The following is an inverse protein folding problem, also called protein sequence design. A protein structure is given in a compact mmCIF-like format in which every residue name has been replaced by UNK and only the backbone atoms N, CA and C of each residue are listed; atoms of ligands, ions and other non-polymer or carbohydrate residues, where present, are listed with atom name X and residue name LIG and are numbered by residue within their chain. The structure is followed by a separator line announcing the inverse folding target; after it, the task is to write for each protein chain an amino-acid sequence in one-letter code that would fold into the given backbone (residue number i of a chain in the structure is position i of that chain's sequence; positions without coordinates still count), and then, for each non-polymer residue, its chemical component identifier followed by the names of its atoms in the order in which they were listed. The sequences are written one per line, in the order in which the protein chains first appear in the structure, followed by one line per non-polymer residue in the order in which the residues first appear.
data_IF_657528874133
#
_entry.id   IF_657528874133
#
_cell.length_a   1.000
_cell.length_b   1.000
_cell.length_c   1.000
_cell.angle_alpha   90.00
_cell.angle_beta   90.00
_cell.angle_gamma   90.00
#
_symmetry.space_group_name_H-M   'P 1'
#
loop_
_entity.id
_entity.type
_entity.pdbx_description
1 polymer ?
#
# COMPACT_ATOMS: atom_id res chain seq x y z
N UNK A 1 11.54 -23.58 -61.08
CA UNK A 1 10.08 -23.64 -60.68
C UNK A 1 10.72 -23.70 -58.89
N UNK A 2 11.16 -24.59 -58.58
CA UNK A 2 10.89 -24.50 -57.25
C UNK A 2 12.07 -23.71 -56.05
N UNK A 3 13.09 -22.54 -56.31
CA UNK A 3 13.50 -21.65 -56.05
C UNK A 3 12.14 -19.66 -55.92
N UNK A 4 11.61 -20.17 -56.95
CA UNK A 4 10.32 -19.08 -57.28
C UNK A 4 9.25 -19.58 -55.87
N UNK A 5 9.34 -20.88 -55.55
CA UNK A 5 8.35 -21.14 -54.31
C UNK A 5 9.10 -21.23 -53.24
N UNK A 6 10.16 -21.42 -53.41
CA UNK A 6 10.69 -21.05 -51.62
C UNK A 6 10.74 -19.58 -51.28
N UNK A 7 11.26 -19.05 -52.46
CA UNK A 7 11.31 -17.70 -51.94
C UNK A 7 9.85 -16.61 -52.06
N UNK A 8 8.50 -17.67 -52.47
CA UNK A 8 7.50 -17.12 -51.89
C UNK A 8 7.10 -17.40 -50.59
N UNK A 9 7.79 -18.66 -50.30
CA UNK A 9 7.27 -19.25 -49.07
C UNK A 9 8.03 -18.54 -47.54
N UNK A 10 9.18 -17.81 -47.83
CA UNK A 10 10.12 -17.07 -47.13
C UNK A 10 9.14 -15.25 -46.83
N UNK A 11 9.05 -14.99 -48.19
CA UNK A 11 7.98 -13.79 -48.03
C UNK A 11 6.43 -14.03 -46.68
N UNK A 12 5.73 -14.99 -47.53
CA UNK A 12 4.60 -15.56 -46.45
C UNK A 12 4.77 -15.74 -44.95
N UNK A 13 6.14 -16.07 -45.18
CA UNK A 13 6.78 -16.23 -43.65
C UNK A 13 6.56 -15.30 -42.81
N UNK A 14 7.52 -14.22 -43.53
CA UNK A 14 7.92 -12.95 -43.00
C UNK A 14 6.66 -11.97 -42.47
N UNK A 15 5.45 -12.20 -43.66
CA UNK A 15 4.46 -11.40 -43.23
C UNK A 15 3.29 -12.00 -42.39
N UNK A 16 3.60 -13.07 -42.21
CA UNK A 16 2.91 -14.55 -40.96
C UNK A 16 4.13 -13.79 -39.48
N UNK A 17 4.92 -13.89 -39.37
CA UNK A 17 5.98 -12.97 -38.52
C UNK A 17 5.61 -11.56 -37.82
N UNK A 18 5.29 -10.18 -39.00
CA UNK A 18 4.70 -9.51 -38.62
C UNK A 18 3.41 -9.20 -37.94
N UNK A 19 2.57 -10.45 -37.60
CA UNK A 19 1.21 -10.01 -36.76
C UNK A 19 2.08 -8.76 -36.03
N UNK A 20 0.76 -7.26 -36.02
CA UNK A 20 1.11 -6.85 -35.08
C UNK A 20 1.14 -7.47 -33.63
N UNK A 21 1.68 -6.72 -33.16
CA UNK A 21 1.80 -6.99 -31.36
C UNK A 21 0.65 -6.30 -31.05
N UNK A 22 -0.67 -6.78 -30.35
CA UNK A 22 -2.04 -6.83 -30.21
C UNK A 22 -1.45 -5.47 -29.63
N UNK A 23 -1.87 -4.04 -29.93
CA UNK A 23 -1.56 -2.62 -29.56
C UNK A 23 -2.35 -2.30 -28.13
N UNK A 24 -1.97 -2.91 -27.22
CA UNK A 24 -2.79 -2.71 -25.85
C UNK A 24 -3.57 -1.14 -26.08
N UNK A 25 -4.76 -1.35 -25.68
CA UNK A 25 -5.75 -0.28 -26.08
C UNK A 25 -4.81 1.24 -25.41
N UNK A 26 -5.04 1.52 -26.46
CA UNK A 26 -4.21 3.42 -25.82
C UNK A 26 -4.88 4.01 -24.84
N UNK A 27 -5.00 3.47 -23.61
CA UNK A 27 -5.64 4.30 -22.91
C UNK A 27 -4.98 5.67 -22.43
N UNK A 28 -5.65 6.85 -23.26
CA UNK A 28 -5.55 7.74 -22.79
C UNK A 28 -5.29 7.95 -21.31
N UNK A 29 -4.70 8.84 -20.97
CA UNK A 29 -5.01 9.64 -19.13
C UNK A 29 -5.02 11.16 -19.61
N UNK A 30 -6.47 11.56 -19.39
CA UNK A 30 -6.88 12.86 -19.46
C UNK A 30 -5.76 13.28 -18.19
N UNK A 31 -4.49 13.96 -18.50
CA UNK A 31 -4.08 14.99 -17.49
C UNK A 31 -5.36 16.02 -16.41
N UNK A 32 -4.92 15.72 -15.32
CA UNK A 32 -5.66 16.95 -14.62
C UNK A 32 -4.61 17.78 -13.83
N UNK A 33 -5.19 18.90 -13.89
CA UNK A 33 -4.34 20.11 -13.73
C UNK A 33 -4.41 20.09 -11.94
N UNK A 34 -3.34 20.09 -11.36
CA UNK A 34 -3.70 20.61 -9.96
C UNK A 34 -3.20 21.49 -9.43
N UNK A 35 -4.27 21.92 -8.64
CA UNK A 35 -4.02 23.45 -8.31
C UNK A 35 -4.40 22.72 -6.72
N UNK A 36 -3.30 24.17 -6.49
CA UNK A 36 -2.65 23.76 -4.86
C UNK A 36 -3.46 25.24 -4.21
N UNK A 37 -4.57 24.63 -3.37
CA UNK A 37 -5.17 25.77 -2.65
C UNK A 37 -4.62 26.42 -1.18
N UNK A 38 -3.80 26.00 -0.52
CA UNK A 38 -2.87 25.85 0.46
C UNK A 38 -1.73 25.21 0.52
N UNK A 39 -0.72 25.93 1.35
CA UNK A 39 0.23 25.35 1.77
C UNK A 39 1.12 25.87 3.00
N UNK A 40 1.59 24.82 4.17
CA UNK A 40 1.56 25.20 5.35
C UNK A 40 3.48 24.32 5.37
N UNK A 41 4.41 25.61 5.82
CA UNK A 41 5.53 25.02 5.55
C UNK A 41 5.56 24.36 7.83
N UNK A 42 5.86 23.10 7.45
CA UNK A 42 6.74 21.89 8.51
C UNK A 42 7.92 21.92 8.47
N UNK A 43 8.12 23.04 9.70
CA UNK A 43 9.83 23.17 10.18
C UNK A 43 10.62 21.58 10.76
N UNK A 44 10.65 21.45 10.34
CA UNK A 44 11.64 20.12 10.20
C UNK A 44 12.66 19.96 10.36
N UNK A 45 13.52 19.19 11.20
CA UNK A 45 15.24 19.28 11.19
C UNK A 45 16.18 17.73 11.17
N UNK A 46 15.25 16.90 10.48
CA UNK A 46 16.00 15.42 10.94
C UNK A 46 15.49 15.10 9.38
N UNK A 47 15.08 15.27 8.47
CA UNK A 47 15.28 14.77 7.33
C UNK A 47 13.97 13.58 7.19
N UNK A 48 12.95 13.55 8.20
CA UNK A 48 12.35 12.75 8.17
C UNK A 48 11.04 12.59 6.53
N UNK A 49 10.37 13.86 7.04
CA UNK A 49 9.36 14.24 5.58
C UNK A 49 10.29 13.81 4.00
N UNK A 50 11.74 13.33 3.84
CA UNK A 50 11.93 13.30 2.74
C UNK A 50 11.40 12.02 2.03
N UNK A 51 10.75 11.26 2.70
CA UNK A 51 10.03 9.70 2.42
C UNK A 51 9.34 9.22 2.81
N UNK A 52 7.97 10.11 3.30
CA UNK A 52 7.18 9.22 3.97
C UNK A 52 6.21 7.62 3.38
N UNK A 53 6.12 6.98 3.99
CA UNK A 53 5.70 5.44 3.47
C UNK A 53 3.91 6.07 3.44
N UNK A 54 3.39 6.81 4.15
CA UNK A 54 2.06 7.28 4.28
C UNK A 54 1.58 8.47 5.16
N UNK A 55 1.03 9.15 4.79
CA UNK A 55 0.14 10.26 5.78
C UNK A 55 -1.58 10.19 5.87
N UNK A 56 -2.18 10.64 6.41
CA UNK A 56 -3.29 10.89 6.70
C UNK A 56 -3.95 12.25 7.38
N UNK A 57 -4.69 12.71 7.32
CA UNK A 57 -5.81 13.64 8.35
C UNK A 57 -6.23 12.87 9.42
N UNK A 58 -5.97 13.25 10.37
CA UNK A 58 -6.57 12.88 11.57
C UNK A 58 -7.89 13.90 11.83
N UNK A 59 -8.90 13.75 11.94
CA UNK A 59 -9.90 14.92 11.49
C UNK A 59 -9.53 16.08 11.51
N UNK A 60 -9.76 17.40 11.32
CA UNK A 60 -9.25 18.60 10.99
C UNK A 60 -8.46 19.29 11.47
N UNK A 61 -7.54 18.53 12.28
CA UNK A 61 -6.77 19.49 13.02
C UNK A 61 -4.81 18.52 12.89
N UNK A 62 -5.13 17.28 12.63
CA UNK A 62 -4.12 16.79 12.82
C UNK A 62 -3.88 16.12 11.47
N UNK A 63 -1.88 16.29 11.57
CA UNK A 63 -1.35 15.46 10.09
C UNK A 63 -1.08 14.43 10.79
N UNK A 64 -1.28 12.86 10.62
CA UNK A 64 -0.13 11.74 11.03
C UNK A 64 0.46 11.27 9.26
N UNK A 65 1.84 11.28 10.09
CA UNK A 65 2.86 10.82 9.01
C UNK A 65 3.48 9.95 9.47
N UNK A 66 3.46 8.39 8.50
CA UNK A 66 4.29 7.59 9.00
C UNK A 66 5.65 7.50 7.87
N UNK A 67 7.09 6.86 8.72
CA UNK A 67 7.97 6.58 7.34
C UNK A 67 9.30 5.50 8.06
N UNK A 68 9.13 4.43 6.91
CA UNK A 68 9.92 3.48 6.92
C UNK A 68 11.63 3.97 6.93
N UNK A 69 11.21 4.59 6.11
CA UNK A 69 12.87 5.49 6.18
C UNK A 69 13.17 5.83 7.18
N UNK A 70 12.64 6.92 7.81
CA UNK A 70 12.88 7.37 9.01
C UNK A 70 12.59 6.87 10.62
N UNK A 71 11.74 5.60 10.25
CA UNK A 71 11.68 4.24 11.58
C UNK A 71 10.37 5.10 11.94
N UNK A 72 9.36 5.62 11.98
CA UNK A 72 8.67 6.76 13.07
C UNK A 72 7.36 6.79 12.60
N UNK A 73 6.38 7.10 13.43
CA UNK A 73 5.27 7.77 13.61
C UNK A 73 5.05 9.02 13.83
N UNK A 74 4.92 10.04 13.25
CA UNK A 74 4.83 11.88 13.64
C UNK A 74 3.30 12.49 13.61
N UNK A 75 2.82 13.24 14.59
CA UNK A 75 1.55 14.34 14.35
C UNK A 75 1.56 15.23 14.56
N UNK A 76 1.27 15.95 13.22
CA UNK A 76 1.46 17.60 13.30
C UNK A 76 0.10 18.43 13.84
N UNK A 77 0.48 19.64 14.06
CA UNK A 77 -0.79 20.31 14.00
C UNK A 77 -0.80 20.92 12.76
N UNK A 78 -1.95 20.88 12.07
CA UNK A 78 -2.11 21.00 10.61
C UNK A 78 -2.31 22.89 10.47
N UNK A 79 -2.44 23.78 11.51
CA UNK A 79 -2.83 25.14 11.58
C UNK A 79 -1.64 25.81 12.37
N UNK A 80 -0.71 25.01 12.75
CA UNK A 80 0.38 25.66 13.10
C UNK A 80 1.73 25.52 12.42
N UNK A 81 1.54 24.12 12.37
CA UNK A 81 2.96 23.58 11.24
C UNK A 81 4.12 23.03 12.25
N UNK A 82 3.52 22.60 13.83
CA UNK A 82 4.39 22.24 14.91
C UNK A 82 3.86 20.75 15.20
N UNK A 83 5.44 19.94 15.62
CA UNK A 83 5.21 18.43 16.01
C UNK A 83 4.14 18.47 17.00
N UNK A 84 3.02 17.56 17.65
CA UNK A 84 2.21 17.44 18.80
C UNK A 84 2.83 16.19 19.34
N UNK A 85 2.79 15.53 18.25
CA UNK A 85 3.66 13.87 19.03
C UNK A 85 4.44 13.10 18.31
N UNK A 86 5.49 12.63 18.41
CA UNK A 86 6.16 11.34 17.58
C UNK A 86 6.37 10.04 18.35
N UNK A 87 6.24 8.67 17.30
CA UNK A 87 7.14 7.61 18.18
C UNK A 87 7.94 7.55 17.09
N UNK A 88 9.21 7.43 17.89
CA UNK A 88 10.23 7.63 17.16
C UNK A 88 11.98 6.73 17.98
N UNK A 89 12.03 5.70 17.32
CA UNK A 89 12.96 4.39 17.71
C UNK A 89 12.83 3.99 19.15
N UNK A 90 13.43 2.72 19.35
CA UNK A 90 13.45 1.98 20.19
C UNK A 90 13.72 2.70 21.32
N UNK A 91 13.97 4.25 21.60
CA UNK A 91 13.71 4.33 22.51
C UNK A 91 12.50 4.83 23.45
N UNK A 92 12.02 5.32 22.91
CA UNK A 92 10.52 5.79 22.91
C UNK A 92 9.43 4.20 23.44
N UNK A 93 9.72 3.11 22.64
CA UNK A 93 9.13 2.00 23.00
C UNK A 93 9.82 0.58 23.37
N UNK A 94 11.17 0.75 23.31
CA UNK A 94 11.79 -0.34 23.84
C UNK A 94 12.43 -1.65 22.68
N UNK A 95 11.30 -1.38 21.36
CA UNK A 95 11.48 -1.88 20.20
C UNK A 95 11.66 -1.23 18.87
N UNK A 96 12.70 -1.58 18.32
CA UNK A 96 12.93 -1.04 16.55
C UNK A 96 11.34 -0.95 16.08
N UNK A 97 11.12 -0.09 15.24
CA UNK A 97 9.90 0.01 14.32
C UNK A 97 10.09 0.42 12.88
N UNK A 98 9.39 -0.30 12.38
CA UNK A 98 9.56 -0.16 10.67
C UNK A 98 8.40 -0.10 10.06
N UNK A 99 7.85 0.89 9.91
CA UNK A 99 6.50 1.40 9.80
C UNK A 99 5.56 1.00 7.90
N UNK A 100 5.76 0.10 7.78
CA UNK A 100 5.40 -0.25 6.72
C UNK A 100 4.21 0.35 6.16
N UNK A 101 2.70 1.03 6.90
CA UNK A 101 1.94 1.65 6.79
C UNK A 101 1.14 1.35 8.41
N UNK A 102 0.51 3.23 8.32
CA UNK A 102 0.18 3.33 9.60
C UNK A 102 -1.56 3.89 9.73
N UNK A 103 -2.52 3.32 10.25
CA UNK A 103 -3.78 3.62 10.47
C UNK A 103 -4.47 4.59 11.50
N UNK A 104 -4.95 5.49 11.36
CA UNK A 104 -5.29 6.48 12.40
C UNK A 104 -6.77 6.79 12.17
N UNK A 105 -7.31 5.58 11.85
CA UNK A 105 -9.31 6.06 11.96
C UNK A 105 -9.28 5.68 13.23
N UNK A 106 -8.90 5.05 14.48
CA UNK A 106 -9.23 5.00 15.77
C UNK A 106 -8.33 5.96 16.42
N UNK A 107 -8.19 7.41 16.11
CA UNK A 107 -7.39 7.85 17.46
C UNK A 107 -7.94 8.62 18.46
N UNK A 108 -7.62 8.71 19.27
CA UNK A 108 -6.08 8.29 19.73
C UNK A 108 -5.05 6.91 19.84
N UNK A 109 -5.97 6.38 19.83
CA UNK A 109 -5.24 4.88 19.09
C UNK A 109 -4.82 4.86 17.43
N UNK A 110 -3.44 3.74 17.58
CA UNK A 110 -2.64 3.87 16.08
C UNK A 110 -2.84 2.44 15.97
N UNK A 111 -2.33 2.56 14.64
CA UNK A 111 -2.18 0.83 14.19
C UNK A 111 -1.34 0.85 13.41
N UNK A 112 0.34 0.44 13.54
CA UNK A 112 1.09 0.59 12.78
C UNK A 112 1.84 -0.75 12.25
N UNK A 113 1.21 -1.25 11.01
CA UNK A 113 1.99 -2.24 9.99
C UNK A 113 3.56 -2.73 10.81
N UNK A 114 3.54 -3.79 10.15
CA UNK A 114 5.23 -3.93 10.27
C UNK A 114 5.55 -4.98 9.47
N UNK A 115 5.61 -4.90 8.31
CA UNK A 115 5.19 -6.27 6.85
C UNK A 115 6.39 -7.25 7.38
N UNK A 116 7.45 -6.31 7.66
CA UNK A 116 9.30 -7.01 8.00
C UNK A 116 8.84 -8.01 9.53
N UNK A 117 8.27 -7.93 10.39
CA UNK A 117 8.06 -8.57 11.44
C UNK A 117 6.42 -9.04 11.22
N UNK A 118 6.03 -8.77 10.49
CA UNK A 118 4.42 -10.05 10.33
C UNK A 118 3.35 -9.56 11.26
N UNK A 119 3.83 -7.85 12.00
CA UNK A 119 2.98 -7.78 13.02
C UNK A 119 2.28 -6.44 12.76
N UNK A 120 1.53 -6.17 14.05
CA UNK A 120 0.44 -5.08 14.04
C UNK A 120 1.36 -4.55 15.61
N UNK A 121 1.88 -3.05 15.49
CA UNK A 121 1.55 -2.08 16.63
C UNK A 121 0.13 -1.51 17.15
N UNK A 122 -0.07 -2.19 18.23
CA UNK A 122 -1.32 -1.04 18.89
C UNK A 122 -0.62 0.25 19.44
N UNK A 123 -0.30 1.31 19.43
CA UNK A 123 -0.39 2.02 20.15
C UNK A 123 -1.25 3.35 21.17
N UNK A 124 -1.49 3.37 22.25
CA UNK A 124 -2.09 4.24 22.15
C UNK A 124 -1.80 5.43 23.25
N UNK A 125 -2.09 6.75 22.87
CA UNK A 125 -1.59 7.80 23.06
C UNK A 125 -1.90 8.26 24.33
N UNK A 126 -1.46 8.26 25.56
CA UNK A 126 -2.76 8.83 26.91
C UNK A 126 -2.14 10.03 26.73
N UNK A 127 -3.65 11.28 27.29
CA UNK A 127 -3.44 12.34 26.86
C UNK A 127 -3.38 12.43 28.48
N UNK A 128 -1.76 12.47 29.02
CA UNK A 128 -1.86 13.38 30.56
C UNK A 128 -0.33 14.18 30.14
N UNK A 129 -0.36 15.13 31.01
CA UNK A 129 -0.02 16.50 30.83
C UNK A 129 1.77 16.35 30.77
N UNK A 130 2.27 15.45 31.08
CA UNK A 130 4.07 15.53 31.09
C UNK A 130 4.58 14.22 30.73
N UNK A 131 3.42 12.83 30.65
CA UNK A 131 4.80 11.94 30.57
C UNK A 131 4.02 10.89 29.23
N UNK A 132 4.54 10.99 27.94
CA UNK A 132 3.88 9.82 26.84
C UNK A 132 4.17 9.01 27.67
N UNK A 133 3.38 7.99 28.07
CA UNK A 133 3.54 6.49 28.45
C UNK A 133 3.14 5.50 27.52
N UNK A 134 3.18 5.19 25.97
CA UNK A 134 2.50 4.61 25.08
C UNK A 134 1.87 3.35 25.11
N UNK A 135 0.67 2.93 25.94
CA UNK A 135 0.91 1.63 25.80
C UNK A 135 0.75 0.98 24.47
N UNK A 136 1.77 -0.22 24.73
CA UNK A 136 2.22 -0.67 23.40
C UNK A 136 1.79 -2.28 23.36
N UNK A 137 0.97 -2.67 22.56
CA UNK A 137 0.74 -4.42 22.52
C UNK A 137 0.94 -4.75 20.72
N UNK A 138 2.06 -5.52 21.01
CA UNK A 138 2.25 -6.26 19.53
C UNK A 138 1.37 -7.60 18.97
N UNK A 139 0.66 -7.57 18.74
CA UNK A 139 -0.49 -8.50 17.54
C UNK A 139 0.08 -9.12 16.40
N UNK A 140 0.86 -10.15 16.82
CA UNK A 140 1.59 -11.25 15.41
C UNK A 140 0.69 -11.26 14.92
N UNK A 141 0.81 -11.63 13.06
CA UNK A 141 -0.48 -11.84 12.55
C UNK A 141 -0.23 -13.50 12.09
N UNK A 142 -1.07 -13.74 12.34
CA UNK A 142 -1.16 -15.49 11.80
C UNK A 142 -0.98 -16.00 9.85
N UNK A 143 -0.07 -15.44 9.33
CA UNK A 143 -0.57 -15.25 7.79
C UNK A 143 -0.52 -16.88 7.22
N UNK A 144 -1.83 -17.01 6.19
CA UNK A 144 -2.11 -18.00 5.29
C UNK A 144 -0.86 -18.42 4.52
N UNK A 145 -0.57 -19.91 4.42
CA UNK A 145 0.36 -20.60 3.54
C UNK A 145 1.06 -20.15 2.51
N UNK A 146 1.59 -19.48 2.26
CA UNK A 146 2.58 -19.09 0.78
C UNK A 146 2.26 -17.76 0.43
N UNK A 147 1.96 -17.27 2.05
CA UNK A 147 1.68 -15.68 1.62
C UNK A 147 3.10 -14.57 2.70
N UNK A 148 2.87 -13.30 2.48
CA UNK A 148 3.98 -12.93 3.21
C UNK A 148 3.14 -11.15 2.94
N UNK A 149 3.63 -10.02 3.83
CA UNK A 149 3.46 -8.60 3.96
C UNK A 149 4.15 -8.12 3.83
N UNK A 150 4.01 -7.55 2.20
CA UNK A 150 4.71 -6.41 1.59
C UNK A 150 5.40 -5.44 2.57
N UNK A 151 6.52 -4.88 2.47
CA UNK A 151 7.02 -4.43 3.39
C UNK A 151 7.06 -2.71 2.54
N UNK A 152 6.45 -2.26 1.58
CA UNK A 152 6.02 -1.60 1.00
C UNK A 152 4.29 -1.91 0.77
N UNK A 153 3.59 -2.40 1.39
CA UNK A 153 2.19 -2.75 1.49
C UNK A 153 1.46 -1.08 1.38
N UNK A 154 0.63 -0.74 0.64
CA UNK A 154 0.01 -0.25 0.53
C UNK A 154 -1.66 0.59 0.66
N UNK A 155 -1.86 -1.13 1.09
CA UNK A 155 -3.57 -1.43 2.01
C UNK A 155 -2.91 -1.94 3.22
N UNK A 156 -3.28 -1.43 4.44
CA UNK A 156 -3.80 -1.32 5.69
C UNK A 156 -4.65 -0.43 6.30
N UNK A 157 -5.79 -1.18 6.76
CA UNK A 157 -7.00 -0.26 7.90
C UNK A 157 -7.12 -1.52 8.83
N UNK A 158 -7.51 -0.60 9.74
CA UNK A 158 -8.83 -1.13 10.76
C UNK A 158 -9.75 -0.65 10.71
N UNK A 159 -10.28 -1.62 10.81
CA UNK A 159 -12.15 -1.72 10.64
C UNK A 159 -12.77 -2.50 12.32
N UNK A 160 -13.70 -1.66 12.58
CA UNK A 160 -14.49 -2.62 13.72
C UNK A 160 -13.49 -4.00 14.56
N UNK A 161 -13.43 -5.19 14.42
CA UNK A 161 -12.83 -6.21 15.30
C UNK A 161 -12.02 -6.67 14.16
N UNK A 162 -11.26 -5.99 13.10
CA UNK A 162 -10.82 -6.70 11.83
C UNK A 162 -9.80 -6.04 11.25
N UNK A 163 -8.46 -6.54 10.78
CA UNK A 163 -7.66 -5.36 10.05
C UNK A 163 -7.75 -6.09 8.79
N UNK A 164 -7.29 -5.49 8.21
CA UNK A 164 -7.03 -5.31 6.59
C UNK A 164 -5.86 -5.36 6.37
N UNK A 165 -5.09 -6.18 5.61
CA UNK A 165 -3.59 -6.15 5.09
C UNK A 165 -3.62 -6.75 4.17
N UNK A 166 -2.51 -5.88 2.79
CA UNK A 166 -2.00 -6.46 1.63
C UNK A 166 -1.18 -7.62 2.10
N UNK A 167 -1.35 -8.58 0.94
CA UNK A 167 -0.68 -9.92 0.86
C UNK A 167 -0.07 -10.11 -0.13
N UNK A 168 1.35 -10.27 -0.07
CA UNK A 168 1.73 -10.97 -1.56
C UNK A 168 1.85 -12.48 -1.42
N UNK A 169 2.83 -13.05 -2.59
CA UNK A 169 3.45 -14.25 -2.90
C UNK A 169 4.91 -13.93 -1.87
N UNK A 170 5.03 -15.58 -1.16
CA UNK A 170 6.26 -15.67 -0.62
C UNK A 170 6.86 -16.04 -1.57
N UNK A 171 7.04 -16.80 -2.26
CA UNK A 171 8.36 -16.92 -3.32
C UNK A 171 8.03 -16.21 -4.90
N UNK A 172 7.49 -15.27 -4.63
CA UNK A 172 7.42 -14.41 -5.98
C UNK A 172 8.21 -12.92 -5.71
N UNK A 173 8.86 -12.90 -6.38
CA UNK A 173 9.56 -11.46 -7.03
C UNK A 173 9.11 -10.62 -7.03
N UNK A 174 8.41 -9.43 -6.64
CA UNK A 174 7.81 -8.26 -6.79
C UNK A 174 7.87 -7.64 -8.13
N UNK A 175 8.75 -7.77 -8.91
CA UNK A 175 9.42 -7.21 -10.13
C UNK A 175 8.78 -8.64 -10.76
N UNK A 176 8.40 -9.69 -10.71
CA UNK A 176 8.18 -10.77 -11.74
C UNK A 176 6.72 -10.52 -12.34
N UNK A 177 7.14 -10.85 -13.75
CA UNK A 177 5.24 -11.01 -14.57
C UNK A 177 4.41 -12.09 -14.21
N UNK A 178 5.05 -13.05 -12.75
CA UNK A 178 4.19 -13.89 -11.95
C UNK A 178 3.69 -13.29 -10.60
N UNK A 179 4.06 -12.16 -10.40
CA UNK A 179 3.79 -11.98 -9.19
C UNK A 179 2.10 -11.99 -8.89
N UNK A 180 1.11 -11.16 -9.87
CA UNK A 180 0.29 -10.73 -10.05
C UNK A 180 -0.98 -12.25 -9.99
N UNK A 181 -0.07 -12.91 -11.10
CA UNK A 181 -0.78 -14.29 -10.91
C UNK A 181 -1.03 -15.43 -9.73
N UNK A 182 0.32 -15.20 -9.15
CA UNK A 182 0.95 -16.18 -8.06
C UNK A 182 0.17 -15.34 -6.77
N UNK A 183 -0.27 -14.14 -6.82
CA UNK A 183 -0.88 -13.35 -5.72
C UNK A 183 -2.58 -13.68 -5.19
N UNK A 184 -3.01 -14.26 -6.26
CA UNK A 184 -4.35 -14.72 -5.98
C UNK A 184 -5.07 -13.18 -5.23
N UNK A 185 -6.25 -13.76 -4.02
CA UNK A 185 -6.64 -12.72 -3.72
C UNK A 185 -6.00 -11.90 -2.36
N UNK A 186 -5.46 -10.71 -3.31
CA UNK A 186 -4.52 -9.93 -2.49
C UNK A 186 -4.83 -9.18 -0.81
N UNK A 187 -6.11 -8.95 -0.34
CA UNK A 187 -6.42 -8.23 0.70
C UNK A 187 -6.52 -9.64 1.52
N UNK A 188 -6.29 -9.84 2.88
CA UNK A 188 -6.33 -10.70 3.71
C UNK A 188 -7.11 -9.93 5.36
N UNK A 189 -7.79 -10.45 5.57
CA UNK A 189 -8.51 -10.20 6.40
C UNK A 189 -8.17 -10.93 8.23
N UNK A 190 -7.71 -10.20 8.98
CA UNK A 190 -7.18 -11.01 10.46
C UNK A 190 -8.34 -9.90 11.59
N UNK A 191 -8.36 -10.77 12.21
CA UNK A 191 -9.03 -10.29 13.79
C UNK A 191 -8.33 -9.43 14.26
N UNK A 192 -8.59 -8.98 15.26
CA UNK A 192 -7.61 -7.81 16.33
C UNK A 192 -7.00 -8.91 17.16
N UNK A 193 -7.05 -10.07 17.41
CA UNK A 193 -5.59 -11.24 18.40
C UNK A 193 -5.11 -11.06 16.73
N UNK A 194 -5.20 -11.21 15.96
CA UNK A 194 -3.74 -11.45 14.65
C UNK A 194 -4.18 -12.72 14.17
N UNK A 195 -5.59 -13.53 14.38
CA UNK A 195 -6.45 -14.77 13.63
C UNK A 195 -6.52 -14.49 11.82
N UNK A 196 -5.66 -15.05 11.31
CA UNK A 196 -6.42 -15.12 9.98
C UNK A 196 -8.01 -15.54 9.90
N UNK A 197 -8.28 -14.53 8.76
CA UNK A 197 -9.75 -15.24 8.55
C UNK A 197 -10.20 -15.41 7.45
N UNK A 198 -10.15 -14.65 6.01
CA UNK A 198 -10.15 -14.71 4.65
C UNK A 198 -9.27 -13.85 3.84
N UNK A 199 -9.46 -14.19 2.63
CA UNK A 199 -8.77 -12.88 1.50
C UNK A 199 -10.02 -13.14 0.56
N UNK A 200 -10.37 -11.48 -0.07
CA UNK A 200 -11.50 -11.49 -0.87
C UNK A 200 -11.39 -10.55 -2.14
N UNK A 201 -10.09 -9.71 -2.22
CA UNK A 201 -10.05 -8.86 -3.21
C UNK A 201 -9.18 -9.54 -4.38
N UNK A 202 -9.53 -10.06 -5.62
CA UNK A 202 -8.32 -10.52 -6.80
C UNK A 202 -7.60 -9.08 -7.39
N UNK A 203 -6.60 -8.93 -8.09
CA UNK A 203 -6.09 -8.10 -8.97
C UNK A 203 -7.25 -8.55 -10.51
N UNK A 204 -7.48 -7.24 -11.31
CA UNK A 204 -7.98 -7.59 -12.20
C UNK A 204 -6.81 -7.99 -13.41
N UNK A 205 -7.74 -9.00 -14.23
CA UNK A 205 -7.53 -9.54 -15.52
C UNK A 205 -6.51 -8.48 -16.09
N UNK A 206 -5.97 -6.89 -16.54
CA UNK A 206 -5.27 -6.07 -17.01
C UNK A 206 -4.00 -6.44 -16.31
N UNK A 207 -3.48 -7.13 -15.12
CA UNK A 207 -3.08 -6.89 -13.95
C UNK A 207 -1.94 -8.56 -14.07
N UNK A 208 -3.15 -9.80 -14.18
CA UNK A 208 -3.09 -10.81 -13.82
C UNK A 208 -2.51 -11.43 -15.70
N UNK A 209 -2.67 -10.72 -16.73
CA UNK A 209 -2.34 -11.03 -17.93
C UNK A 209 -1.45 -10.60 -18.24
N UNK A 210 -0.67 -9.91 -17.87
CA UNK A 210 0.69 -8.94 -18.52
C UNK A 210 1.45 -9.79 -18.65
N UNK A 211 2.32 -9.49 -20.12
CA UNK A 211 3.25 -10.26 -20.60
C UNK A 211 4.49 -9.87 -19.69
N UNK A 212 4.60 -8.83 -19.72
CA UNK A 212 6.07 -8.07 -18.86
C UNK A 212 5.22 -7.98 -17.57
N UNK A 213 6.29 -7.51 -16.65
CA UNK A 213 6.20 -6.80 -15.08
C UNK A 213 6.08 -5.40 -14.81
N UNK A 214 4.60 -5.38 -13.97
CA UNK A 214 4.75 -4.15 -13.68
C UNK A 214 4.89 -4.05 -11.84
N UNK A 215 5.63 -3.09 -11.05
CA UNK A 215 5.73 -3.31 -10.09
C UNK A 215 4.22 -2.48 -9.15
N UNK A 216 3.55 -3.68 -8.16
CA UNK A 216 2.48 -3.47 -7.42
C UNK A 216 2.62 -2.14 -6.66
N UNK A 217 3.80 -1.27 -6.44
CA UNK A 217 3.37 0.26 -6.05
C UNK A 217 2.27 0.84 -6.18
N UNK A 218 2.02 1.58 -7.50
CA UNK A 218 0.96 2.33 -8.11
C UNK A 218 -0.15 1.81 -8.54
N UNK A 219 0.27 0.36 -8.65
CA UNK A 219 -0.69 -0.36 -9.55
C UNK A 219 -2.40 -0.42 -8.91
N UNK A 220 -2.77 0.10 -7.68
CA UNK A 220 -3.79 0.61 -7.35
C UNK A 220 -4.22 0.97 -6.23
N UNK A 221 -5.17 1.88 -5.87
CA UNK A 221 -5.23 3.02 -4.42
C UNK A 221 -6.49 2.26 -3.35
N UNK A 222 -6.94 2.02 -2.09
CA UNK A 222 -7.60 1.78 -2.23
C UNK A 222 -8.14 3.22 -0.30
N UNK A 223 -8.87 3.12 -0.13
CA UNK A 223 -9.56 3.88 1.26
C UNK A 223 -10.82 3.76 1.47
N UNK A 224 -11.19 4.08 3.25
CA UNK A 224 -11.86 4.32 3.67
C UNK A 224 -13.01 5.45 3.14
N UNK A 225 -13.78 5.38 2.71
CA UNK A 225 -14.78 6.96 1.91
C UNK A 225 -15.62 6.96 3.07
N UNK A 226 -16.62 5.93 3.80
CA UNK A 226 -17.40 6.59 5.34
C UNK A 226 -17.08 5.42 6.04
N UNK A 227 -17.83 5.13 7.16
CA UNK A 227 -17.43 4.66 8.28
C UNK A 227 -17.83 3.17 7.93
N UNK A 228 -18.73 3.02 6.57
CA UNK A 228 -18.91 1.06 6.51
C UNK A 228 -18.65 0.54 5.26
N UNK A 229 -17.72 1.82 4.15
CA UNK A 229 -17.31 1.41 3.13
C UNK A 229 -15.99 1.59 2.43
N UNK A 230 -15.22 0.87 2.20
CA UNK A 230 -14.13 0.90 1.43
C UNK A 230 -14.15 0.89 0.03
N UNK A 231 -13.62 1.99 -0.31
CA UNK A 231 -12.83 2.25 -2.13
C UNK A 231 -11.81 1.46 -2.35
N UNK A 232 -12.10 0.78 -3.63
CA UNK A 232 -10.44 0.40 -4.35
C UNK A 232 -10.84 0.96 -6.10
N UNK A 233 -9.77 1.50 -6.36
CA UNK A 233 -9.51 1.84 -7.82
C UNK A 233 -7.94 0.88 -8.71
N UNK A 234 -8.53 0.62 -9.33
CA UNK A 234 -7.26 0.36 -10.11
C UNK A 234 -7.15 0.92 -11.34
N UNK A 235 -5.79 2.20 -11.21
CA UNK A 235 -5.76 2.71 -12.61
C UNK A 235 -6.44 2.12 -13.77
N UNK A 236 -5.53 1.31 -13.83
CA UNK A 236 -5.90 0.14 -15.77
C UNK A 236 -7.30 0.02 -15.54
N UNK A 237 -8.47 -0.01 -14.51
CA UNK A 237 -9.71 -0.21 -14.85
C UNK A 237 -10.57 0.75 -15.13
N UNK A 238 -10.43 2.33 -15.10
CA UNK A 238 -10.52 3.45 -15.06
C UNK A 238 -12.39 3.50 -13.53
N UNK A 239 -12.16 2.19 -12.91
CA UNK A 239 -13.83 2.01 -12.13
C UNK A 239 -13.00 1.98 -10.53
N UNK A 240 -14.14 2.68 -9.70
CA UNK A 240 -14.08 2.68 -8.49
C UNK A 240 -14.77 1.42 -7.96
N UNK A 241 -13.98 -0.01 -7.38
CA UNK A 241 -15.11 -0.28 -7.16
C UNK A 241 -15.66 -0.09 -4.88
N UNK A 242 -17.01 -0.55 -4.61
CA UNK A 242 -16.76 -0.22 -3.44
C UNK A 242 -17.15 -1.48 -3.02
N UNK A 243 -16.48 -1.82 -1.75
CA UNK A 243 -16.01 -2.89 -0.84
C UNK A 243 -16.70 -2.89 0.74
#
# INVERSE_FOLDING_TARGET
MIRRCIFLLYIILQIIACKPVDEQPKHTINLSELVIIDSLKILESNGFLSRPSNSSLINDSLLGVGSRFSKGVWIFNIKSGLEEKSIIDQSVLGIPIYPTKVDWTEYPTIYILNGVTESILKVHFNITKNKANPNLKKIKLDLPKGTRIMPDARSFWSKENDFFVELGPINVFKSSNQFYKNSGKFIGVFGKDGKYKYRFLEYPNSLTELNGFLEPGPTYSSGIINNSNLAVSFPSEEKLMRL
#
